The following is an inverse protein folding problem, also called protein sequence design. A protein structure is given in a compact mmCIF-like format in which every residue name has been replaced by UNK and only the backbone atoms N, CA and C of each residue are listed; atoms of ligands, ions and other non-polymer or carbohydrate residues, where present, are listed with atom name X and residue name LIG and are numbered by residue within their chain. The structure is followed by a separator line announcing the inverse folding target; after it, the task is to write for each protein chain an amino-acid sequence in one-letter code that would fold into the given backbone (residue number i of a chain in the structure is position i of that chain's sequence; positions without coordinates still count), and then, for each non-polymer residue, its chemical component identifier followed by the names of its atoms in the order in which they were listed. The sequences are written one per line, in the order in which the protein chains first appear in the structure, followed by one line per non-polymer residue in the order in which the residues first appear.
data_IF_386286266659
#
_entry.id   IF_386286266659
#
_cell.length_a   1.000
_cell.length_b   1.000
_cell.length_c   1.000
_cell.angle_alpha   90.00
_cell.angle_beta   90.00
_cell.angle_gamma   90.00
#
_symmetry.space_group_name_H-M   'P 1'
#
loop_
_entity.id
_entity.type
_entity.pdbx_description
1 polymer ?
#
# COMPACT_ATOMS: atom_id res chain seq x y z
N UNK A 1 -44.54 52.90 5.63
CA UNK A 1 -46.08 52.41 7.03
C UNK A 1 -45.20 51.60 8.13
N UNK A 2 -44.85 52.40 9.64
CA UNK A 2 -46.17 52.82 10.28
C UNK A 2 -45.57 51.22 11.36
N UNK A 3 -44.88 51.61 12.37
CA UNK A 3 -45.15 51.69 14.45
C UNK A 3 -45.95 50.89 14.79
N UNK A 4 -45.92 50.82 16.09
CA UNK A 4 -45.04 51.06 17.21
C UNK A 4 -45.19 50.25 18.28
N UNK A 5 -44.36 50.46 18.96
CA UNK A 5 -44.61 50.51 20.66
C UNK A 5 -45.50 49.71 21.52
N UNK A 6 -44.74 49.77 22.46
CA UNK A 6 -44.91 50.09 24.12
C UNK A 6 -45.15 49.16 25.22
N UNK A 7 -44.52 49.48 26.22
CA UNK A 7 -44.32 49.72 27.27
C UNK A 7 -44.31 48.94 28.66
N UNK A 8 -43.04 49.29 29.03
CA UNK A 8 -43.08 48.58 30.62
C UNK A 8 -44.33 48.48 31.34
N UNK A 9 -43.92 47.49 32.62
CA UNK A 9 -44.19 48.15 34.03
C UNK A 9 -43.44 47.32 35.00
N UNK A 10 -42.63 47.95 35.79
CA UNK A 10 -42.17 47.28 37.21
C UNK A 10 -43.02 46.61 38.47
N UNK A 11 -42.77 45.80 38.82
CA UNK A 11 -42.99 45.74 40.44
C UNK A 11 -41.91 44.85 41.81
N UNK A 12 -41.35 45.54 42.25
CA UNK A 12 -40.85 45.05 43.21
C UNK A 12 -41.25 44.05 44.01
N UNK A 13 -41.11 43.24 44.85
CA UNK A 13 -40.84 42.41 46.41
C UNK A 13 -40.34 41.68 46.87
N UNK A 14 -39.51 41.24 48.07
CA UNK A 14 -38.66 40.37 48.39
C UNK A 14 -39.81 39.65 49.55
N UNK A 15 -39.28 38.71 50.69
CA UNK A 15 -38.73 37.81 50.69
C UNK A 15 -39.20 36.98 51.35
N UNK A 16 -38.96 35.54 51.44
CA UNK A 16 -39.36 34.73 52.09
C UNK A 16 -38.66 33.10 51.87
N UNK A 17 -37.36 32.61 52.73
CA UNK A 17 -37.31 31.30 53.39
C UNK A 17 -36.92 30.13 53.34
N UNK A 18 -35.99 29.37 52.79
CA UNK A 18 -35.75 28.22 53.47
C UNK A 18 -36.17 27.31 52.90
N UNK A 19 -35.88 26.26 51.55
CA UNK A 19 -35.98 25.24 52.07
C UNK A 19 -34.89 23.83 51.11
N UNK A 20 -34.30 23.23 52.07
CA UNK A 20 -32.87 22.36 51.98
C UNK A 20 -33.37 21.45 51.07
N UNK A 21 -32.82 21.11 49.49
CA UNK A 21 -33.48 19.96 49.19
C UNK A 21 -32.21 19.80 48.47
N UNK A 22 -31.01 19.08 48.69
CA UNK A 22 -29.26 18.97 47.79
C UNK A 22 -30.04 18.39 46.61
N UNK A 23 -30.21 18.59 45.20
CA UNK A 23 -30.08 18.26 44.27
C UNK A 23 -28.78 17.65 43.80
N UNK A 24 -28.61 16.44 43.08
CA UNK A 24 -27.33 15.84 42.81
C UNK A 24 -26.43 16.50 41.54
N UNK A 25 -25.28 16.98 41.91
CA UNK A 25 -24.47 18.33 40.93
C UNK A 25 -24.41 17.09 39.72
N UNK A 26 -24.41 17.63 38.73
CA UNK A 26 -24.48 17.01 37.49
C UNK A 26 -23.23 16.41 37.21
N UNK A 27 -23.22 15.46 36.86
CA UNK A 27 -21.39 15.00 36.20
C UNK A 27 -21.00 15.89 34.97
N UNK A 28 -20.38 17.04 35.29
CA UNK A 28 -19.41 17.62 34.51
C UNK A 28 -18.50 17.05 33.96
N UNK A 29 -18.67 16.93 32.78
CA UNK A 29 -17.81 15.97 31.73
C UNK A 29 -16.46 16.47 31.72
N UNK A 30 -15.91 15.03 31.93
CA UNK A 30 -14.77 14.59 33.23
C UNK A 30 -13.47 14.82 32.27
N UNK A 31 -12.93 16.09 31.91
CA UNK A 31 -12.10 16.56 30.88
C UNK A 31 -10.76 15.24 31.26
N UNK A 32 -10.20 14.85 30.06
CA UNK A 32 -9.45 13.76 29.81
C UNK A 32 -8.45 14.32 30.77
N UNK A 33 -7.70 13.35 31.06
CA UNK A 33 -6.35 13.57 31.87
C UNK A 33 -5.32 13.85 31.16
N UNK A 34 -4.43 15.10 32.07
CA UNK A 34 -3.00 15.47 31.07
C UNK A 34 -2.06 15.24 32.01
N UNK A 35 -0.66 15.31 31.48
CA UNK A 35 0.54 14.64 31.40
C UNK A 35 0.85 16.29 33.24
N UNK A 36 -0.20 17.41 33.19
CA UNK A 36 -0.25 17.81 34.24
C UNK A 36 -0.82 17.68 35.62
N UNK A 37 -1.78 16.99 35.48
CA UNK A 37 -2.94 15.96 36.24
C UNK A 37 -1.78 14.73 37.17
N UNK A 38 -1.11 14.26 35.99
CA UNK A 38 -0.13 13.23 36.42
C UNK A 38 0.88 13.92 37.16
N UNK A 39 1.99 15.04 37.14
CA UNK A 39 3.23 15.47 37.91
C UNK A 39 2.38 15.88 39.55
N UNK A 40 1.49 16.69 39.32
CA UNK A 40 0.25 17.29 40.54
C UNK A 40 0.20 15.66 41.51
N UNK A 41 -0.18 14.50 41.00
CA UNK A 41 -0.25 14.00 41.78
C UNK A 41 1.17 12.80 42.35
N UNK A 42 1.45 13.06 41.55
CA UNK A 42 3.19 12.21 41.53
C UNK A 42 4.32 13.23 42.07
N UNK A 43 3.81 14.40 42.64
CA UNK A 43 4.72 15.37 43.43
C UNK A 43 6.18 15.72 42.25
N UNK A 44 5.60 15.69 40.92
CA UNK A 44 7.36 16.21 40.41
C UNK A 44 6.80 17.36 39.36
N UNK A 45 7.83 17.85 38.27
CA UNK A 45 6.97 18.61 37.51
C UNK A 45 6.77 17.82 35.67
N UNK A 46 6.31 18.42 35.03
CA UNK A 46 5.51 17.89 34.05
C UNK A 46 6.31 18.02 33.31
N UNK A 47 7.74 17.99 32.95
CA UNK A 47 8.51 17.77 32.51
C UNK A 47 9.42 16.13 32.56
N UNK A 48 9.55 16.43 34.44
CA UNK A 48 9.70 14.63 34.62
C UNK A 48 8.79 13.80 34.30
N UNK A 49 7.50 13.90 34.50
CA UNK A 49 6.44 12.84 34.04
C UNK A 49 6.77 12.91 32.29
N UNK A 50 7.20 13.61 31.71
CA UNK A 50 7.40 13.67 29.88
C UNK A 50 8.74 12.42 29.86
N UNK A 51 9.78 12.98 30.73
CA UNK A 51 11.07 12.07 30.96
C UNK A 51 11.06 10.77 31.08
N UNK A 52 9.82 10.38 32.18
CA UNK A 52 9.83 9.42 32.72
C UNK A 52 8.69 8.32 31.73
N UNK A 53 7.66 8.55 31.32
CA UNK A 53 6.75 8.20 30.32
C UNK A 53 7.78 7.85 29.22
N UNK A 54 8.59 8.55 29.02
CA UNK A 54 9.50 8.14 27.93
C UNK A 54 10.83 7.41 27.93
N UNK A 55 10.99 6.82 29.23
CA UNK A 55 11.84 5.69 29.25
C UNK A 55 12.66 6.63 29.39
N UNK A 56 13.41 8.19 29.88
CA UNK A 56 14.68 8.50 29.73
C UNK A 56 15.38 7.95 31.16
N UNK A 57 16.77 7.71 31.26
CA UNK A 57 17.51 7.45 32.22
C UNK A 57 17.61 8.02 33.16
N UNK A 58 17.48 9.58 33.08
CA UNK A 58 17.58 10.20 33.84
C UNK A 58 16.44 10.66 34.77
N UNK A 59 15.42 9.91 34.97
CA UNK A 59 14.63 9.65 36.07
C UNK A 59 14.52 8.25 36.84
N UNK A 60 15.03 8.35 37.97
CA UNK A 60 15.00 7.12 39.14
C UNK A 60 14.01 6.27 38.63
N UNK A 61 14.15 4.80 38.77
CA UNK A 61 13.16 3.51 38.70
C UNK A 61 12.23 3.79 39.60
N UNK A 62 12.64 3.78 40.67
CA UNK A 62 11.25 4.63 41.74
C UNK A 62 10.54 5.63 41.38
N UNK A 63 11.10 6.63 40.61
CA UNK A 63 10.07 7.82 40.13
C UNK A 63 8.98 7.16 39.05
N UNK A 64 10.14 7.00 38.29
CA UNK A 64 9.13 6.19 37.30
C UNK A 64 7.91 5.14 37.02
N UNK A 65 8.47 4.21 38.01
CA UNK A 65 7.08 3.76 38.17
C UNK A 65 5.55 3.77 39.12
N UNK A 66 6.40 5.08 39.92
CA UNK A 66 5.53 5.95 40.42
C UNK A 66 4.49 6.39 39.55
N UNK A 67 4.82 6.89 38.79
CA UNK A 67 4.57 8.15 37.68
C UNK A 67 3.67 6.95 36.50
N UNK A 68 3.99 5.72 35.73
CA UNK A 68 3.61 4.90 35.21
C UNK A 68 2.36 4.39 36.23
N UNK A 69 2.27 4.20 37.17
CA UNK A 69 1.04 3.56 38.16
C UNK A 69 0.22 4.66 38.20
N UNK A 70 0.18 6.05 38.27
CA UNK A 70 -0.53 6.86 38.30
C UNK A 70 -1.30 7.28 37.30
N UNK A 71 -0.39 7.01 36.03
CA UNK A 71 -1.13 6.99 34.61
C UNK A 71 -1.91 6.06 34.24
N UNK A 72 -1.50 4.98 34.75
CA UNK A 72 -2.36 3.93 34.92
C UNK A 72 -3.52 3.76 35.27
N UNK A 73 -3.81 4.22 36.66
CA UNK A 73 -4.91 4.86 37.69
C UNK A 73 -5.82 5.90 36.72
N UNK A 74 -5.18 6.91 35.86
CA UNK A 74 -5.99 7.57 35.63
C UNK A 74 -5.97 7.57 33.87
N UNK A 75 -6.00 6.33 33.31
CA UNK A 75 -6.06 5.81 32.31
C UNK A 75 -5.42 6.52 30.91
N UNK A 76 -4.58 7.61 31.29
CA UNK A 76 -3.70 8.38 30.90
C UNK A 76 -3.19 7.65 29.57
N UNK A 77 -3.25 8.08 28.18
CA UNK A 77 -2.52 7.71 27.44
C UNK A 77 -1.60 9.09 27.05
N UNK A 78 -0.07 8.83 26.69
CA UNK A 78 0.67 9.78 25.82
C UNK A 78 -0.34 10.27 24.84
N UNK A 79 0.29 11.71 24.86
CA UNK A 79 -0.60 12.36 23.25
C UNK A 79 0.53 12.25 22.36
N UNK A 80 0.88 11.58 21.62
CA UNK A 80 1.49 11.37 20.69
C UNK A 80 1.57 12.64 19.65
N UNK A 81 0.72 13.46 19.35
CA UNK A 81 0.84 14.90 18.99
C UNK A 81 1.87 15.59 19.67
N UNK A 82 1.28 15.65 20.93
CA UNK A 82 2.20 16.88 21.54
C UNK A 82 3.67 16.33 21.59
N UNK A 83 3.78 15.30 21.80
CA UNK A 83 5.05 14.33 22.21
C UNK A 83 6.06 14.39 20.40
N UNK A 84 5.26 13.88 19.79
CA UNK A 84 5.94 14.26 17.70
C UNK A 84 6.45 15.80 17.87
N UNK A 85 5.58 17.12 18.28
CA UNK A 85 6.01 18.48 18.09
C UNK A 85 7.44 18.41 19.10
N UNK A 86 7.42 18.09 20.20
CA UNK A 86 8.75 18.04 20.57
C UNK A 86 9.85 17.47 19.88
N UNK A 87 9.47 16.03 19.07
CA UNK A 87 10.83 15.19 18.75
C UNK A 87 11.03 15.79 17.11
N UNK A 88 10.23 16.65 16.56
CA UNK A 88 10.38 16.77 15.12
C UNK A 88 9.61 15.51 14.41
N UNK A 89 9.42 14.29 14.92
CA UNK A 89 9.21 13.08 14.23
C UNK A 89 7.52 13.02 14.41
N UNK A 90 6.50 12.45 13.43
CA UNK A 90 5.52 11.66 13.64
C UNK A 90 4.87 10.87 14.03
N UNK A 91 6.59 9.43 14.02
CA UNK A 91 6.45 8.18 13.94
C UNK A 91 5.47 7.21 13.51
N UNK A 92 4.77 8.39 12.17
CA UNK A 92 4.27 8.09 11.06
C UNK A 92 4.92 7.84 9.52
N UNK A 93 4.48 6.47 9.13
CA UNK A 93 4.70 6.57 7.61
C UNK A 93 3.68 6.66 6.62
N UNK A 94 3.96 7.57 5.80
CA UNK A 94 2.81 7.36 4.55
C UNK A 94 2.87 6.58 3.58
N UNK A 95 1.97 5.94 3.27
CA UNK A 95 1.87 4.53 2.33
C UNK A 95 0.56 5.55 0.89
N UNK A 96 1.72 5.57 0.02
CA UNK A 96 0.67 6.35 -1.19
C UNK A 96 0.31 5.12 -2.45
N UNK A 97 -0.89 4.90 -2.64
CA UNK A 97 -1.33 4.01 -3.74
C UNK A 97 -1.43 5.05 -4.99
N UNK A 98 -0.43 4.47 -6.60
CA UNK A 98 -1.16 5.00 -7.87
C UNK A 98 -1.79 4.08 -8.10
N UNK A 99 -2.97 4.78 -8.45
CA UNK A 99 -4.41 4.35 -9.32
C UNK A 99 -3.93 3.73 -10.41
N UNK A 100 -4.18 3.11 -11.51
CA UNK A 100 -4.05 2.83 -12.70
C UNK A 100 -5.84 3.40 -13.14
N UNK A 101 -6.09 4.21 -14.12
CA UNK A 101 -7.20 4.91 -14.53
C UNK A 101 -8.25 3.81 -14.68
N UNK A 102 -8.91 2.78 -13.68
CA UNK A 102 -9.94 2.05 -13.97
C UNK A 102 -11.22 2.65 -14.36
N UNK A 103 -11.88 2.12 -14.64
CA UNK A 103 -13.59 2.44 -14.75
C UNK A 103 -14.63 2.45 -13.66
N UNK A 104 -13.51 1.84 -12.76
CA UNK A 104 -13.93 1.69 -11.01
C UNK A 104 -13.05 1.84 -10.24
N UNK A 105 -12.95 3.10 -9.64
CA UNK A 105 -12.34 3.83 -8.47
C UNK A 105 -12.35 3.07 -6.91
N UNK A 106 -13.56 2.31 -6.64
CA UNK A 106 -12.89 1.32 -5.87
C UNK A 106 -12.26 0.24 -5.79
N UNK A 107 -12.25 -0.42 -6.57
CA UNK A 107 -11.27 -1.37 -6.52
C UNK A 107 -10.13 -1.60 -6.84
N UNK A 108 -8.96 -1.78 -5.39
CA UNK A 108 -7.83 -1.70 -5.44
C UNK A 108 -7.22 -3.15 -5.61
N UNK A 109 -6.36 -3.06 -6.60
CA UNK A 109 -5.65 -4.65 -6.92
C UNK A 109 -5.29 -5.70 -5.76
N UNK A 110 -5.98 -7.18 -5.68
CA UNK A 110 -5.78 -7.70 -4.52
C UNK A 110 -4.17 -7.86 -4.41
N UNK A 111 -3.37 -7.84 -5.26
CA UNK A 111 -1.94 -7.67 -5.54
C UNK A 111 -1.34 -6.88 -3.85
N UNK A 112 -1.82 -5.55 -4.12
CA UNK A 112 -1.53 -4.20 -3.50
C UNK A 112 -2.50 -4.38 -2.08
N UNK A 113 -3.25 -4.66 -1.74
CA UNK A 113 -3.72 -5.17 -0.48
C UNK A 113 -3.17 -6.10 0.31
N UNK A 114 -2.52 -7.15 -0.06
CA UNK A 114 -1.66 -8.05 0.55
C UNK A 114 -0.37 -7.29 0.89
N UNK A 115 0.19 -6.74 -0.38
CA UNK A 115 1.43 -5.93 0.40
C UNK A 115 1.44 -4.65 1.18
N UNK A 116 -0.08 -4.13 1.38
CA UNK A 116 -0.23 -3.38 2.23
C UNK A 116 -0.54 -3.58 3.73
N UNK A 117 -0.99 -4.89 3.50
CA UNK A 117 -0.79 -5.91 4.69
C UNK A 117 0.19 -6.51 5.30
N UNK A 118 1.21 -6.49 4.63
CA UNK A 118 2.54 -6.66 4.94
C UNK A 118 3.51 -5.69 5.45
N UNK A 119 3.27 -4.53 4.45
CA UNK A 119 3.88 -3.19 5.29
C UNK A 119 3.30 -2.76 6.24
N UNK A 120 1.52 -3.03 6.80
CA UNK A 120 1.12 -2.65 8.06
C UNK A 120 2.30 -3.60 8.86
N UNK A 121 2.22 -4.45 8.97
CA UNK A 121 2.68 -5.44 10.20
C UNK A 121 4.41 -5.33 10.22
N UNK A 122 5.16 -4.66 8.91
CA UNK A 122 6.35 -4.26 9.04
C UNK A 122 6.80 -3.22 9.75
N UNK A 123 5.44 -2.10 9.06
CA UNK A 123 5.65 -0.55 9.90
C UNK A 123 5.42 -0.52 11.63
N UNK A 124 4.52 -1.69 11.88
CA UNK A 124 3.53 -1.71 13.70
C UNK A 124 5.33 -2.26 14.24
N UNK A 125 5.90 -3.49 13.40
CA UNK A 125 6.80 -3.93 14.07
C UNK A 125 8.49 -2.85 14.36
N UNK A 126 8.43 -2.16 13.63
CA UNK A 126 9.35 -0.99 13.51
C UNK A 126 8.70 -0.08 14.20
N UNK A 127 8.09 0.24 14.90
CA UNK A 127 7.20 1.05 15.92
C UNK A 127 6.51 2.61 15.03
N UNK A 128 6.49 2.35 13.79
CA UNK A 128 5.80 3.38 13.32
C UNK A 128 3.82 3.10 13.13
N UNK A 129 3.40 3.85 13.33
CA UNK A 129 1.75 4.31 12.48
C UNK A 129 2.09 4.06 10.71
N UNK A 130 1.06 3.54 10.23
CA UNK A 130 0.85 3.81 9.22
C UNK A 130 -0.76 4.96 8.54
N UNK A 131 -0.37 5.81 7.52
CA UNK A 131 -1.51 6.90 6.96
C UNK A 131 -1.20 6.11 5.81
N UNK A 132 -2.48 5.70 5.61
CA UNK A 132 -2.71 5.21 3.62
C UNK A 132 -3.65 6.15 3.07
N UNK A 133 -2.97 7.11 1.75
CA UNK A 133 -3.88 7.70 0.83
C UNK A 133 -3.58 7.08 -0.82
N UNK A 134 -4.63 7.82 -1.57
CA UNK A 134 -4.26 7.42 -2.58
C UNK A 134 -4.03 9.43 -3.11
N UNK A 135 -2.83 8.83 -4.22
CA UNK A 135 -1.51 10.04 -4.49
C UNK A 135 -2.74 11.35 -5.84
N UNK A 136 -4.17 11.10 -5.90
CA UNK A 136 -4.55 11.76 -7.38
C UNK A 136 -4.66 13.09 -6.97
N UNK A 137 -4.72 13.69 -5.57
CA UNK A 137 -5.34 15.40 -5.34
C UNK A 137 -3.58 16.83 -4.52
N UNK A 138 -2.76 16.03 -5.11
CA UNK A 138 -1.66 16.41 -4.63
C UNK A 138 -0.22 16.80 -5.36
N UNK A 139 0.11 17.93 -5.64
CA UNK A 139 0.95 18.24 -6.71
C UNK A 139 2.48 17.97 -5.96
N UNK A 140 2.81 18.27 -4.94
CA UNK A 140 4.07 18.51 -3.90
C UNK A 140 3.90 16.81 -3.08
N UNK A 141 4.06 15.95 -2.78
CA UNK A 141 3.69 15.15 -1.61
C UNK A 141 5.23 15.37 -0.47
N UNK A 142 5.92 16.04 -0.87
CA UNK A 142 7.34 16.29 0.30
C UNK A 142 6.58 17.19 1.26
N UNK A 143 5.84 18.58 1.08
CA UNK A 143 5.01 19.66 1.15
C UNK A 143 4.24 18.77 2.26
N UNK A 144 2.92 18.43 1.55
CA UNK A 144 1.94 17.56 2.51
C UNK A 144 1.97 16.47 3.10
N UNK A 145 3.10 16.44 3.50
CA UNK A 145 3.67 14.70 4.43
C UNK A 145 4.58 15.04 5.18
N UNK A 146 5.79 15.09 4.93
CA UNK A 146 7.55 15.33 5.13
C UNK A 146 7.21 17.13 6.00
N UNK A 147 6.97 18.25 5.36
CA UNK A 147 6.86 19.60 5.86
C UNK A 147 5.29 19.83 6.99
N UNK A 148 4.38 19.01 6.60
CA UNK A 148 3.30 18.96 7.82
C UNK A 148 3.06 18.36 8.98
N UNK A 149 4.76 17.67 8.74
CA UNK A 149 4.60 16.34 9.82
C UNK A 149 3.34 15.31 10.14
N UNK A 150 2.90 14.97 8.65
CA UNK A 150 2.06 14.50 9.07
C UNK A 150 2.72 13.02 8.82
N UNK A 151 3.48 13.18 8.21
CA UNK A 151 4.57 11.48 8.13
C UNK A 151 6.30 12.16 8.08
N UNK A 152 6.56 11.09 8.37
CA UNK A 152 8.06 10.85 8.61
C UNK A 152 8.82 10.36 7.53
N UNK A 153 8.54 9.50 6.47
CA UNK A 153 8.72 9.34 5.38
C UNK A 153 7.50 8.40 4.73
N UNK A 154 8.16 8.17 3.35
CA UNK A 154 6.73 7.93 2.11
C UNK A 154 7.15 6.32 1.78
N UNK A 155 6.11 5.52 1.21
CA UNK A 155 5.90 4.17 0.33
C UNK A 155 5.09 4.21 -0.05
N UNK A 156 5.71 4.27 -1.47
CA UNK A 156 5.00 4.66 -2.70
C UNK A 156 4.47 2.62 -3.40
N UNK A 157 3.10 2.83 -3.87
CA UNK A 157 2.90 1.07 -4.04
C UNK A 157 1.97 1.22 -5.37
N UNK A 158 1.91 0.95 -6.83
CA UNK A 158 1.18 0.61 -7.65
C UNK A 158 1.77 0.52 -8.45
N UNK A 159 1.21 0.11 -9.49
CA UNK A 159 1.76 0.27 -11.05
C UNK A 159 1.05 1.53 -11.99
N UNK A 160 1.31 2.59 -12.36
CA UNK A 160 1.46 3.70 -13.12
C UNK A 160 2.05 3.87 -14.12
N UNK A 161 1.77 4.66 -15.17
CA UNK A 161 2.61 5.14 -16.16
C UNK A 161 3.73 5.52 -15.55
N UNK A 162 5.01 5.11 -16.11
CA UNK A 162 5.97 5.20 -15.50
C UNK A 162 6.28 7.12 -16.30
N UNK A 163 6.15 7.12 -17.41
CA UNK A 163 6.29 8.54 -17.50
C UNK A 163 5.70 9.45 -17.00
N UNK A 164 4.76 9.66 -16.06
CA UNK A 164 4.16 10.43 -15.34
C UNK A 164 4.67 10.22 -14.31
N UNK A 165 5.26 9.00 -13.36
CA UNK A 165 5.77 8.88 -12.21
C UNK A 165 7.28 9.15 -11.83
N UNK A 166 8.08 9.15 -12.95
CA UNK A 166 9.56 9.62 -12.99
C UNK A 166 9.94 11.20 -12.49
N UNK A 167 8.73 11.63 -13.16
CA UNK A 167 9.15 12.86 -12.86
C UNK A 167 8.64 13.70 -11.47
N UNK A 168 7.35 12.98 -10.50
CA UNK A 168 7.57 12.95 -9.57
C UNK A 168 8.37 12.53 -8.23
N UNK A 169 9.15 11.39 -8.80
CA UNK A 169 10.26 10.82 -7.95
C UNK A 169 11.36 11.31 -8.46
N UNK A 170 12.14 11.99 -9.10
CA UNK A 170 12.72 13.35 -9.28
C UNK A 170 12.84 14.14 -8.68
N UNK A 171 11.35 14.82 -8.25
CA UNK A 171 10.71 15.85 -7.57
C UNK A 171 11.50 15.35 -6.36
N UNK A 172 10.67 14.01 -5.45
CA UNK A 172 10.89 13.91 -4.11
C UNK A 172 12.30 13.66 -4.20
N UNK A 173 13.31 12.84 -4.64
CA UNK A 173 14.75 13.15 -4.69
C UNK A 173 15.20 14.36 -4.65
N UNK A 174 14.69 15.15 -5.45
CA UNK A 174 15.15 16.50 -5.35
C UNK A 174 15.20 17.55 -3.99
N UNK A 175 14.03 16.78 -3.37
CA UNK A 175 13.51 18.02 -1.96
C UNK A 175 14.16 16.90 -0.99
N UNK A 176 15.24 15.84 -1.04
CA UNK A 176 15.69 15.01 0.18
C UNK A 176 14.49 13.86 0.98
N UNK A 177 13.40 14.31 0.32
CA UNK A 177 12.28 13.34 0.36
C UNK A 177 12.95 11.56 0.84
N UNK A 178 12.39 11.15 2.52
CA UNK A 178 12.69 9.77 2.77
C UNK A 178 11.52 9.14 2.07
N UNK A 179 12.23 8.02 0.88
CA UNK A 179 10.99 7.13 -0.01
C UNK A 179 11.54 5.86 -0.02
N UNK A 180 10.42 4.94 0.02
CA UNK A 180 10.99 3.92 -1.08
C UNK A 180 9.87 3.57 -2.10
N UNK A 181 9.51 3.02 -2.70
CA UNK A 181 8.52 2.51 -3.84
C UNK A 181 8.73 0.95 -4.44
N UNK A 182 7.85 0.21 -4.30
CA UNK A 182 7.44 -0.73 -5.05
C UNK A 182 7.74 -0.45 -6.81
N UNK A 183 8.33 -1.02 -7.46
CA UNK A 183 8.43 -1.39 -8.70
C UNK A 183 9.60 -1.66 -9.75
N UNK A 184 9.90 -1.44 -10.96
CA UNK A 184 11.03 -1.67 -12.17
C UNK A 184 12.18 -1.48 -10.62
N UNK A 185 13.47 -2.28 -10.71
CA UNK A 185 14.61 -1.91 -10.35
C UNK A 185 15.17 -1.37 -11.34
N UNK A 186 15.46 -1.93 -12.33
CA UNK A 186 15.71 -1.59 -13.92
C UNK A 186 15.33 -0.21 -14.34
N UNK A 187 14.42 0.42 -14.38
CA UNK A 187 13.82 1.63 -14.65
C UNK A 187 13.81 2.76 -13.59
N UNK A 188 15.13 2.01 -12.82
CA UNK A 188 15.53 3.30 -11.68
C UNK A 188 15.87 5.00 -11.90
N UNK A 189 14.87 5.67 -11.25
CA UNK A 189 14.91 7.22 -11.31
C UNK A 189 15.79 8.13 -11.21
N UNK A 190 17.04 7.57 -11.08
CA UNK A 190 18.32 8.43 -10.52
C UNK A 190 18.59 8.17 -8.51
N UNK A 191 19.39 8.76 -7.96
CA UNK A 191 20.11 9.11 -6.99
C UNK A 191 18.70 9.29 -5.91
N UNK A 192 18.15 8.73 -5.01
CA UNK A 192 17.15 9.37 -3.98
C UNK A 192 15.87 8.16 -3.90
N UNK A 193 15.64 7.94 -2.67
CA UNK A 193 14.40 6.43 -2.38
C UNK A 193 15.44 5.57 -2.73
N UNK A 194 14.42 4.21 -2.39
CA UNK A 194 15.40 3.17 -2.41
C UNK A 194 13.69 2.05 -3.53
N UNK A 195 14.45 2.00 -4.52
CA UNK A 195 13.37 0.76 -5.21
C UNK A 195 13.32 -0.72 -5.01
N UNK A 196 12.25 -0.97 -4.61
CA UNK A 196 12.11 -2.85 -4.26
C UNK A 196 11.25 -3.46 -5.25
N UNK A 197 11.63 -4.14 -6.47
CA UNK A 197 10.39 -5.23 -7.04
C UNK A 197 11.10 -6.49 -7.01
N UNK A 198 10.35 -7.37 -8.00
CA UNK A 198 10.64 -8.52 -8.39
C UNK A 198 11.41 -8.61 -9.68
N UNK A 199 11.93 -9.88 -9.77
CA UNK A 199 12.23 -10.14 -10.81
C UNK A 199 11.71 -10.82 -12.06
N UNK A 200 11.20 -9.89 -12.30
CA UNK A 200 9.92 -9.65 -13.56
C UNK A 200 10.47 -10.59 -15.34
N UNK A 201 11.84 -10.07 -15.14
CA UNK A 201 12.04 -10.77 -16.53
C UNK A 201 12.18 -12.55 -16.56
N UNK A 202 12.75 -12.57 -15.22
CA UNK A 202 12.78 -14.05 -14.79
C UNK A 202 11.54 -15.01 -14.28
N UNK A 203 10.46 -14.31 -13.98
CA UNK A 203 9.15 -14.43 -14.21
C UNK A 203 8.66 -15.01 -15.23
N UNK A 204 8.44 -13.84 -15.81
CA UNK A 204 8.12 -13.83 -17.39
C UNK A 204 9.03 -14.98 -18.03
N UNK A 205 10.33 -15.47 -17.89
CA UNK A 205 11.12 -16.69 -18.90
C UNK A 205 10.49 -17.88 -17.91
N UNK A 206 10.52 -17.85 -16.29
CA UNK A 206 9.70 -19.17 -15.65
C UNK A 206 8.23 -19.56 -16.25
N UNK A 207 7.61 -18.55 -16.71
CA UNK A 207 6.14 -18.73 -16.92
C UNK A 207 6.42 -19.38 -18.34
N UNK A 208 7.26 -19.00 -19.52
CA UNK A 208 6.72 -19.14 -20.52
C UNK A 208 7.92 -20.80 -20.88
N UNK A 209 8.90 -21.06 -19.89
CA UNK A 209 9.66 -22.00 -20.12
C UNK A 209 8.77 -23.30 -19.53
N UNK A 210 7.88 -23.15 -18.27
CA UNK A 210 6.96 -24.08 -17.85
C UNK A 210 5.70 -24.71 -18.81
N UNK A 211 5.56 -23.42 -19.96
CA UNK A 211 4.09 -24.18 -20.51
C UNK A 211 5.15 -24.59 -22.20
N UNK A 212 6.27 -24.18 -22.30
CA UNK A 212 7.41 -24.93 -23.20
C UNK A 212 7.50 -26.11 -23.28
N UNK A 213 7.56 -26.79 -21.77
CA UNK A 213 7.84 -27.59 -21.09
C UNK A 213 6.66 -28.82 -21.03
N UNK A 214 5.23 -28.16 -21.55
CA UNK A 214 4.26 -28.64 -21.26
C UNK A 214 3.48 -28.96 -23.02
N UNK A 215 4.42 -28.78 -23.64
CA UNK A 215 4.68 -28.76 -25.31
C UNK A 215 3.64 -27.74 -26.03
N UNK A 216 3.57 -26.23 -25.37
CA UNK A 216 3.22 -25.60 -25.94
C UNK A 216 4.29 -24.71 -26.92
N UNK A 217 3.48 -24.15 -27.90
CA UNK A 217 4.56 -23.99 -29.39
C UNK A 217 4.54 -22.33 -29.59
N UNK A 218 3.07 -21.95 -29.07
CA UNK A 218 2.41 -20.14 -29.80
C UNK A 218 1.99 -19.78 -28.62
N UNK A 219 2.83 -19.21 -28.06
CA UNK A 219 2.26 -18.04 -27.01
C UNK A 219 1.92 -16.76 -26.82
N UNK A 220 1.11 -16.67 -26.77
CA UNK A 220 0.41 -15.10 -26.88
C UNK A 220 0.79 -14.91 -24.88
N UNK A 221 0.64 -12.97 -25.24
CA UNK A 221 0.95 -12.36 -23.84
C UNK A 221 0.37 -11.41 -23.89
N UNK A 222 -0.36 -11.29 -22.62
CA UNK A 222 -1.41 -10.20 -22.52
C UNK A 222 -0.72 -9.36 -21.67
N UNK A 223 -0.73 -8.03 -22.41
CA UNK A 223 0.09 -6.77 -21.03
C UNK A 223 0.05 -6.18 -21.70
N UNK A 224 0.24 -4.96 -21.56
CA UNK A 224 0.65 -3.40 -21.90
C UNK A 224 2.17 -3.17 -21.72
N UNK A 225 3.21 -4.03 -22.46
CA UNK A 225 4.43 -4.06 -22.54
C UNK A 225 5.24 -3.39 -23.44
N UNK A 226 5.42 -2.06 -22.72
CA UNK A 226 6.00 -0.53 -22.78
C UNK A 226 6.86 -0.28 -21.73
N UNK A 227 7.82 1.26 -22.00
CA UNK A 227 8.32 1.79 -21.42
C UNK A 227 7.50 2.13 -19.97
N UNK A 228 6.25 2.68 -20.42
CA UNK A 228 5.28 3.05 -19.66
C UNK A 228 5.16 2.10 -18.11
N UNK A 229 4.99 1.18 -18.96
CA UNK A 229 4.82 -0.23 -17.67
C UNK A 229 5.84 -1.61 -17.60
N UNK A 230 7.29 -1.11 -17.16
CA UNK A 230 8.44 -1.39 -17.01
C UNK A 230 8.60 -3.13 -16.47
N UNK A 231 7.44 -3.06 -15.58
CA UNK A 231 7.39 -4.70 -14.88
C UNK A 231 6.39 -5.46 -16.28
N UNK A 232 5.76 -5.36 -16.82
CA UNK A 232 5.23 -5.74 -17.98
C UNK A 232 6.29 -5.84 -18.83
N UNK A 233 6.59 -5.21 -19.60
CA UNK A 233 7.93 -5.09 -20.63
C UNK A 233 8.84 -6.04 -20.01
N UNK A 234 9.28 -6.00 -18.99
CA UNK A 234 10.40 -6.94 -18.60
C UNK A 234 9.79 -8.44 -18.33
N UNK A 235 8.18 -8.79 -17.63
CA UNK A 235 7.73 -10.06 -18.33
C UNK A 235 7.70 -10.73 -19.85
N UNK A 236 7.59 -9.48 -20.66
CA UNK A 236 7.10 -9.55 -22.27
C UNK A 236 8.69 -9.93 -22.69
N UNK A 237 9.41 -9.30 -22.17
CA UNK A 237 11.13 -9.57 -22.71
C UNK A 237 11.43 -10.68 -21.96
N UNK A 238 11.02 -12.00 -20.83
CA UNK A 238 11.59 -12.72 -20.36
C UNK A 238 10.77 -13.89 -20.96
N UNK A 239 9.29 -13.94 -21.70
CA UNK A 239 8.63 -14.80 -22.20
C UNK A 239 9.36 -14.85 -23.43
N UNK A 240 9.67 -13.67 -24.24
CA UNK A 240 10.59 -13.61 -26.22
C UNK A 240 11.71 -14.43 -25.47
N UNK A 241 12.83 -14.00 -24.68
CA UNK A 241 13.66 -14.91 -24.30
C UNK A 241 13.55 -16.31 -24.57
N UNK A 242 12.48 -16.68 -23.56
CA UNK A 242 12.34 -18.25 -23.22
C UNK A 242 12.06 -19.08 -24.35
N UNK A 243 11.51 -18.14 -26.01
CA UNK A 243 10.58 -18.81 -26.67
C UNK A 243 12.01 -18.50 -27.59
N UNK A 244 12.79 -17.82 -27.60
CA UNK A 244 13.74 -17.75 -28.42
C UNK A 244 14.91 -18.75 -28.09
N UNK A 245 15.23 -19.02 -26.68
CA UNK A 245 16.19 -20.70 -26.57
C UNK A 245 15.44 -20.98 -26.71
N UNK A 246 14.44 -21.70 -27.04
CA UNK A 246 13.59 -22.72 -27.25
C UNK A 246 13.31 -22.80 -29.48
N UNK A 247 13.92 -21.82 -29.77
CA UNK A 247 13.90 -21.91 -31.68
C UNK A 247 11.94 -21.69 -31.60
N UNK A 248 11.36 -21.21 -30.86
CA UNK A 248 10.12 -20.92 -31.03
C UNK A 248 9.94 -19.08 -31.68
N UNK A 249 8.49 -19.34 -32.34
CA UNK A 249 8.35 -17.51 -32.62
C UNK A 249 7.89 -16.96 -31.21
N UNK A 250 8.12 -15.37 -31.75
CA UNK A 250 8.41 -14.76 -30.77
C UNK A 250 6.41 -14.59 -30.19
N UNK A 251 6.12 -13.80 -28.78
CA UNK A 251 5.06 -14.44 -28.61
C UNK A 251 4.22 -13.20 -29.39
N UNK A 252 2.68 -13.51 -29.40
CA UNK A 252 1.73 -12.67 -29.74
C UNK A 252 1.49 -11.54 -28.58
N UNK A 253 1.72 -10.28 -28.89
CA UNK A 253 1.20 -8.99 -28.03
C UNK A 253 -0.24 -8.52 -28.03
N UNK A 254 -1.13 -8.59 -26.87
CA UNK A 254 -2.56 -7.83 -26.81
C UNK A 254 -2.18 -6.73 -25.82
N UNK A 255 -2.58 -6.09 -25.73
CA UNK A 255 -1.83 -4.81 -24.81
C UNK A 255 -3.41 -4.52 -23.45
N UNK A 256 -3.45 -5.03 -22.66
CA UNK A 256 -3.81 -4.67 -21.27
C UNK A 256 -3.94 -4.21 -20.07
N UNK A 257 -4.22 -3.66 -19.82
CA UNK A 257 -3.93 -3.09 -18.31
C UNK A 257 -4.41 -4.25 -17.39
N UNK A 258 -4.29 -4.07 -15.98
CA UNK A 258 -4.79 -4.66 -15.00
C UNK A 258 -6.19 -4.50 -14.11
N UNK A 259 -6.69 -5.36 -15.21
CA UNK A 259 -8.34 -5.39 -15.01
C UNK A 259 -8.84 -7.06 -15.79
N UNK A 260 -9.61 -7.39 -15.30
CA UNK A 260 -10.27 -8.42 -16.09
C UNK A 260 -10.82 -8.08 -17.39
N UNK A 261 -12.26 -7.20 -17.29
CA UNK A 261 -12.02 -6.62 -18.68
C UNK A 261 -11.24 -6.46 -19.43
N UNK A 262 -9.85 -5.76 -19.79
CA UNK A 262 -8.97 -5.99 -20.62
C UNK A 262 -8.47 -7.09 -20.56
N UNK A 263 -8.51 -8.12 -19.89
CA UNK A 263 -7.58 -9.31 -19.80
C UNK A 263 -8.78 -10.28 -21.26
N UNK A 264 -10.31 -9.94 -20.92
CA UNK A 264 -10.73 -10.44 -21.53
C UNK A 264 -10.83 -10.03 -23.07
N UNK A 265 -10.94 -8.60 -23.46
CA UNK A 265 -10.95 -7.95 -24.18
C UNK A 265 -9.38 -8.28 -25.42
N UNK A 266 -8.28 -8.38 -24.79
CA UNK A 266 -7.39 -9.17 -25.46
C UNK A 266 -7.55 -10.26 -26.10
N UNK A 267 -8.14 -11.45 -25.18
CA UNK A 267 -8.53 -12.75 -26.07
C UNK A 267 -9.13 -12.19 -27.01
N UNK A 268 -10.70 -11.90 -26.91
CA UNK A 268 -11.30 -11.40 -27.71
C UNK A 268 -10.98 -10.56 -29.29
N UNK A 269 -10.05 -10.05 -28.81
CA UNK A 269 -9.35 -9.34 -30.45
C UNK A 269 -7.78 -9.82 -30.69
N UNK A 270 -7.18 -10.91 -30.19
CA UNK A 270 -6.57 -12.20 -30.60
C UNK A 270 -7.48 -13.21 -31.50
N UNK A 271 -8.67 -13.85 -30.89
CA UNK A 271 -9.20 -14.35 -31.52
C UNK A 271 -9.77 -13.55 -33.23
N UNK A 272 -10.66 -12.36 -32.69
CA UNK A 272 -11.39 -11.57 -33.83
C UNK A 272 -9.97 -11.39 -34.88
N UNK A 273 -8.87 -11.47 -34.45
CA UNK A 273 -7.91 -11.15 -35.48
C UNK A 273 -7.28 -12.70 -36.30
N UNK A 274 -7.91 -13.11 -35.87
CA UNK A 274 -7.31 -15.05 -36.52
C UNK A 274 -5.97 -15.25 -36.18
N UNK A 275 -5.94 -14.64 -34.47
CA UNK A 275 -4.53 -15.20 -34.35
C UNK A 275 -4.28 -16.67 -33.91
N UNK A 276 -3.75 -17.00 -34.01
CA UNK A 276 -3.37 -18.65 -33.77
C UNK A 276 -1.91 -18.55 -32.76
N UNK A 277 -2.94 -18.94 -31.22
CA UNK A 277 -2.06 -19.52 -30.20
C UNK A 277 -2.72 -20.71 -29.85
N UNK A 278 -1.72 -21.35 -28.86
CA UNK A 278 -1.91 -22.64 -27.45
C UNK A 278 -2.26 -22.22 -26.26
N UNK A 279 -0.99 -21.08 -25.76
CA UNK A 279 -1.00 -20.92 -24.35
C UNK A 279 -1.20 -19.22 -24.25
N UNK A 280 -1.23 -18.51 -23.10
CA UNK A 280 -1.14 -17.09 -23.03
C UNK A 280 -0.74 -17.20 -21.23
N UNK A 281 0.47 -15.98 -21.50
CA UNK A 281 1.35 -15.46 -20.27
C UNK A 281 0.59 -14.13 -20.08
N UNK A 282 -0.12 -14.29 -18.77
CA UNK A 282 -0.78 -13.17 -18.49
C UNK A 282 0.38 -11.74 -17.88
N UNK A 283 0.20 -10.62 -17.83
CA UNK A 283 1.16 -9.74 -17.20
C UNK A 283 0.48 -10.41 -15.61
N UNK A 284 -0.69 -10.09 -15.36
CA UNK A 284 -1.18 -10.50 -14.11
C UNK A 284 -2.19 -11.20 -13.97
N UNK A 285 -2.43 -11.83 -12.73
CA UNK A 285 -3.79 -12.60 -12.28
C UNK A 285 -5.28 -12.02 -12.78
N UNK A 286 -5.54 -11.32 -12.80
CA UNK A 286 -6.56 -10.23 -12.65
C UNK A 286 -6.53 -10.04 -14.69
N UNK A 287 -5.70 -10.36 -15.22
CA UNK A 287 -5.57 -10.15 -17.07
C UNK A 287 -6.04 -11.91 -17.28
N UNK A 288 -5.16 -12.92 -16.71
CA UNK A 288 -5.62 -14.31 -16.61
C UNK A 288 -6.93 -14.33 -16.48
N UNK A 289 -7.55 -14.24 -15.07
CA UNK A 289 -8.78 -14.41 -15.19
C UNK A 289 -10.13 -13.81 -16.30
N UNK A 290 -9.83 -12.81 -16.83
CA UNK A 290 -10.35 -11.79 -17.61
C UNK A 290 -10.17 -13.49 -18.77
N UNK A 291 -8.78 -13.38 -19.41
CA UNK A 291 -8.38 -14.33 -20.14
C UNK A 291 -9.38 -15.91 -19.84
N UNK A 292 -9.01 -16.19 -19.09
CA UNK A 292 -9.86 -17.69 -18.66
C UNK A 292 -11.49 -17.49 -19.05
N UNK A 293 -12.11 -16.31 -18.39
CA UNK A 293 -13.65 -16.13 -18.71
C UNK A 293 -14.06 -15.98 -20.24
N UNK A 294 -13.01 -14.90 -21.01
CA UNK A 294 -13.08 -15.16 -22.53
C UNK A 294 -13.18 -16.04 -23.10
N UNK A 295 -12.24 -17.38 -22.63
CA UNK A 295 -11.42 -18.50 -23.22
C UNK A 295 -13.38 -19.39 -23.44
N UNK A 296 -13.59 -19.83 -21.92
CA UNK A 296 -14.92 -19.83 -21.46
C UNK A 296 -16.06 -19.64 -22.50
N UNK A 297 -16.45 -18.31 -22.80
CA UNK A 297 -17.50 -17.97 -23.23
C UNK A 297 -17.23 -17.88 -25.24
N UNK A 298 -16.18 -18.54 -25.32
CA UNK A 298 -15.72 -19.49 -26.70
C UNK A 298 -15.92 -20.54 -27.00
N UNK A 299 -16.60 -21.25 -25.57
CA UNK A 299 -16.28 -23.02 -25.37
C UNK A 299 -15.03 -23.25 -25.41
N UNK A 300 -13.94 -22.79 -25.52
CA UNK A 300 -12.53 -22.98 -25.57
C UNK A 300 -11.99 -23.68 -23.76
N UNK A 301 -11.48 -25.03 -23.96
CA UNK A 301 -11.19 -25.63 -22.93
C UNK A 301 -9.18 -24.88 -22.34
N UNK A 302 -10.11 -24.62 -20.75
CA UNK A 302 -8.42 -25.16 -20.39
C UNK A 302 -7.93 -25.80 -19.17
N UNK A 303 -6.69 -26.29 -19.24
CA UNK A 303 -5.37 -26.24 -20.82
C UNK A 303 -5.86 -26.90 -21.70
N UNK A 304 -6.74 -27.56 -21.81
CA UNK A 304 -6.67 -28.78 -23.54
C UNK A 304 -6.13 -27.83 -24.17
N UNK A 305 -7.63 -27.14 -24.62
CA UNK A 305 -7.29 -26.25 -25.97
C UNK A 305 -6.03 -24.98 -25.77
N UNK A 306 -6.38 -24.37 -24.78
CA UNK A 306 -5.62 -23.13 -24.66
C UNK A 306 -4.76 -23.63 -22.99
N UNK A 307 -3.46 -23.59 -22.64
CA UNK A 307 -3.19 -22.92 -21.59
C UNK A 307 -2.87 -21.57 -20.98
N UNK A 308 -3.04 -21.43 -19.65
CA UNK A 308 -3.38 -20.03 -19.02
C UNK A 308 -2.55 -19.68 -17.90
N UNK A 309 -1.56 -18.96 -17.77
CA UNK A 309 -0.49 -18.70 -16.71
C UNK A 309 -0.80 -17.51 -16.27
N UNK A 310 -0.53 -16.72 -15.25
CA UNK A 310 -0.83 -15.11 -14.29
C UNK A 310 0.43 -15.02 -13.71
N UNK A 311 0.23 -13.97 -13.10
CA UNK A 311 1.66 -13.48 -12.18
C UNK A 311 0.72 -12.27 -11.15
N UNK A 312 1.44 -12.87 -9.64
CA UNK A 312 1.04 -12.07 -8.71
C UNK A 312 0.47 -13.49 -7.77
N UNK A 313 -0.15 -14.44 -8.34
CA UNK A 313 -0.77 -15.23 -7.18
C UNK A 313 -1.45 -14.73 -6.02
N UNK A 314 -2.25 -13.82 -6.30
CA UNK A 314 -3.72 -13.26 -5.59
C UNK A 314 -4.72 -13.96 -4.98
N UNK A 315 -5.11 -14.32 -4.35
CA UNK A 315 -6.17 -15.37 -3.69
C UNK A 315 -7.58 -15.87 -4.41
N UNK A 316 -7.57 -15.19 -5.82
CA UNK A 316 -8.41 -15.65 -6.76
C UNK A 316 -8.16 -17.08 -7.30
N UNK A 317 -6.23 -16.28 -7.88
CA UNK A 317 -6.09 -17.21 -8.95
C UNK A 317 -5.96 -18.67 -8.13
N UNK A 318 -6.55 -19.23 -6.87
CA UNK A 318 -6.37 -20.82 -6.41
C UNK A 318 -8.19 -21.33 -6.93
N UNK A 319 -9.09 -20.36 -6.68
CA UNK A 319 -10.29 -20.36 -7.05
C UNK A 319 -10.92 -20.48 -8.26
N UNK A 320 -9.88 -20.26 -9.45
CA UNK A 320 -10.51 -20.32 -10.60
C UNK A 320 -10.89 -21.52 -10.99
N UNK A 321 -11.81 -21.28 -12.37
CA UNK A 321 -11.54 -22.60 -13.27
C UNK A 321 -11.29 -22.97 -14.62
N UNK A 322 -10.62 -23.79 -14.46
CA UNK A 322 -9.41 -24.25 -13.70
C UNK A 322 -8.33 -23.28 -12.57
N UNK A 323 -8.13 -23.65 -11.18
CA UNK A 323 -7.54 -23.41 -10.64
C UNK A 323 -5.67 -22.37 -11.24
N UNK A 324 -5.76 -21.29 -11.30
CA UNK A 324 -4.89 -20.54 -12.35
C UNK A 324 -3.08 -20.98 -11.64
N UNK A 325 -2.37 -21.17 -12.63
CA UNK A 325 -1.02 -21.52 -12.85
C UNK A 325 -0.56 -19.95 -12.64
N UNK A 326 0.48 -19.69 -11.56
CA UNK A 326 0.70 -18.15 -11.71
C UNK A 326 2.45 -17.78 -11.51
N UNK A 327 2.89 -16.97 -11.60
CA UNK A 327 3.93 -16.52 -10.74
C UNK A 327 3.87 -15.62 -9.17
N UNK A 328 4.24 -16.17 -8.47
CA UNK A 328 4.17 -15.48 -6.95
C UNK A 328 5.30 -14.42 -6.90
N UNK A 329 4.77 -13.32 -6.05
CA UNK A 329 5.84 -12.26 -5.43
C UNK A 329 5.67 -12.54 -4.28
N UNK A 330 7.08 -12.34 -3.73
CA UNK A 330 7.15 -12.54 -1.99
C UNK A 330 6.47 -10.67 -1.59
N UNK A 331 5.68 -10.73 -1.56
CA UNK A 331 5.04 -9.36 -0.67
C UNK A 331 5.36 -9.32 0.70
N UNK A 332 5.76 -10.30 1.26
CA UNK A 332 5.93 -10.26 3.02
C UNK A 332 7.52 -9.78 2.78
N UNK A 333 8.42 -9.96 2.58
CA UNK A 333 9.54 -9.81 1.87
C UNK A 333 9.65 -8.37 1.84
N UNK A 334 9.27 -7.94 0.39
CA UNK A 334 8.84 -6.87 0.04
C UNK A 334 8.46 -5.52 1.03
N UNK A 335 7.33 -6.08 1.75
CA UNK A 335 6.90 -4.79 2.49
C UNK A 335 7.69 -4.86 3.53
N UNK A 336 8.88 -5.88 4.14
CA UNK A 336 9.42 -5.56 5.15
C UNK A 336 10.83 -4.29 4.48
N UNK A 337 11.18 -5.07 3.48
CA UNK A 337 12.44 -4.09 2.88
C UNK A 337 11.82 -2.85 2.68
N UNK A 338 10.61 -2.29 2.01
CA UNK A 338 10.26 -1.30 2.06
C UNK A 338 9.91 -0.14 2.93
N UNK A 339 9.57 -0.69 4.46
CA UNK A 339 9.69 -0.11 5.98
C UNK A 339 10.70 -0.04 6.10
N UNK A 340 11.88 -0.99 6.04
CA UNK A 340 13.45 -0.99 6.21
C UNK A 340 14.14 -0.10 5.32
N UNK A 341 13.79 0.45 4.55
CA UNK A 341 14.37 1.28 3.69
C UNK A 341 14.08 2.62 4.02
N UNK A 342 12.81 2.66 4.09
CA UNK A 342 12.76 4.08 4.88
C UNK A 342 13.36 4.71 6.12
N UNK A 343 12.87 3.53 6.96
CA UNK A 343 13.71 3.61 8.12
C UNK A 343 15.17 3.83 8.62
N UNK A 344 16.13 3.07 7.22
CA UNK A 344 17.50 3.38 7.52
C UNK A 344 17.76 4.96 6.51
N UNK A 345 16.70 5.61 5.45
CA UNK A 345 17.32 6.92 5.16
C UNK A 345 16.64 8.02 6.77
N UNK A 346 15.99 7.70 7.12
CA UNK A 346 15.51 8.47 8.61
C UNK A 346 16.51 7.87 9.38
N UNK A 347 17.50 7.38 9.43
CA UNK A 347 18.86 6.90 10.26
C UNK A 347 19.88 7.56 9.63
N UNK A 348 19.61 8.26 8.25
CA UNK A 348 21.32 8.79 7.77
C UNK A 348 21.86 7.28 7.02
N UNK A 349 21.20 6.20 7.04
CA UNK A 349 21.81 5.06 6.75
C UNK A 349 21.80 4.88 5.18
N UNK A 350 22.24 4.45 4.51
CA UNK A 350 21.98 3.58 2.95
C UNK A 350 21.13 3.00 2.80
N UNK A 351 20.05 3.09 1.55
CA UNK A 351 18.71 2.17 1.88
C UNK A 351 18.98 1.78 0.28
N UNK A 352 19.85 0.42 0.09
CA UNK A 352 19.74 0.34 -1.60
C UNK A 352 18.50 -0.29 -2.01
N UNK A 353 18.21 -0.34 -3.37
CA UNK A 353 17.33 -0.81 -3.95
C UNK A 353 17.31 -2.48 -3.91
N UNK A 354 16.47 -3.43 -3.88
CA UNK A 354 16.12 -4.80 -3.84
C UNK A 354 15.84 -5.00 -5.14
N UNK A 355 16.13 -6.37 -5.55
CA UNK A 355 14.89 -7.46 -6.43
C UNK A 355 15.03 -8.36 -5.97
N UNK A 356 13.88 -8.86 -5.74
CA UNK A 356 12.93 -10.11 -5.13
C UNK A 356 12.75 -11.26 -6.32
N UNK A 357 13.72 -12.63 -5.80
CA UNK A 357 13.38 -13.62 -6.57
C UNK A 357 11.62 -14.17 -7.39
N UNK A 358 11.19 -14.19 -7.99
CA UNK A 358 10.06 -15.09 -8.09
C UNK A 358 9.94 -16.49 -7.96
N UNK A 359 8.65 -16.87 -8.41
CA UNK A 359 8.66 -18.84 -8.27
C UNK A 359 7.30 -19.03 -9.16
N UNK A 360 7.35 -19.97 -9.46
CA UNK A 360 6.31 -20.39 -10.27
C UNK A 360 5.21 -21.68 -9.21
N UNK A 361 3.95 -21.29 -9.15
CA UNK A 361 3.23 -21.83 -8.41
C UNK A 361 1.71 -22.41 -9.80
N UNK A 362 2.64 -24.10 -9.47
CA UNK A 362 1.49 -24.67 -10.60
C UNK A 362 0.47 -25.27 -10.24
N UNK A 363 -0.66 -24.76 -10.88
CA UNK A 363 -2.32 -25.44 -10.49
C UNK A 363 -2.50 -26.18 -11.73
N UNK A 364 -3.73 -26.02 -12.20
CA UNK A 364 -4.44 -27.06 -13.61
C UNK A 364 -4.59 -26.50 -14.76
N UNK A 365 -4.30 -24.80 -14.44
CA UNK A 365 -4.81 -24.25 -15.65
C UNK A 365 -3.50 -24.13 -16.86
N UNK A 366 -2.50 -24.68 -16.54
CA UNK A 366 -1.11 -25.10 -17.40
C UNK A 366 -0.98 -26.24 -18.51
N UNK A 367 -1.63 -27.68 -17.78
CA UNK A 367 -1.66 -28.81 -18.46
C UNK A 367 -1.06 -29.79 -17.86
N UNK A 368 -0.26 -29.08 -16.62
CA UNK A 368 0.75 -29.88 -15.83
C UNK A 368 -0.50 -30.72 -14.70
N UNK A 369 0.07 -32.11 -14.71
CA UNK A 369 -0.67 -33.11 -14.53
C UNK A 369 -0.51 -33.13 -12.38
#
# INVERSE_FOLDING_TARGET
MRNASGDAVSAKTQPGEAGAGGEPVGLTATRAPTSFDIAHLAGVSQPTVSRALSGSPMVSEATRLRIEAIARQLNYKVDKAASSLRKRRSDTLALLFFEDPTADESLINPFFVAMLGSITRAAKRAGYDLLVSFQQLSDDWHKDYEDTHKADGLILLGYGDWEIYRERIAQLSAQGTRFARWGSVEANAGPGGATIGSDNRAGGQMAARHLIAQGRRRIAFLGHASGRYPEFLARFEGVAQALAEAGLPPPLQADAITTEEAGAAAVHALIAGGESFDSIVAASDLIAIGALRALADRDLRVPADIAVTGFDDIPAAASTRPPLTTVVQDTQRAGQLLVDSVRAQLEGLPAPGAMLPTRLVVRRSCGAA
#
